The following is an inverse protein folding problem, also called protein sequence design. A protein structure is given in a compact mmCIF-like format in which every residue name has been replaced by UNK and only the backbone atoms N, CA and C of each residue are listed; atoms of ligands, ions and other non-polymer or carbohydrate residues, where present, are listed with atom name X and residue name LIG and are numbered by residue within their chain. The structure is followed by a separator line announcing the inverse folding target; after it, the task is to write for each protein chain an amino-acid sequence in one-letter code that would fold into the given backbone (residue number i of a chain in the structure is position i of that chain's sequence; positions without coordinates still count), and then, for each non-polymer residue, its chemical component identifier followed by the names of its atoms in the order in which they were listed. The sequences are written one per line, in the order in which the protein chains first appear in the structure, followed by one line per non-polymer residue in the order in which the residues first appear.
data_IF_266573009118
#
_entry.id   IF_266573009118
#
_cell.length_a   1.000
_cell.length_b   1.000
_cell.length_c   1.000
_cell.angle_alpha   90.00
_cell.angle_beta   90.00
_cell.angle_gamma   90.00
#
_symmetry.space_group_name_H-M   'P 1'
#
loop_
_entity.id
_entity.type
_entity.pdbx_description
1 polymer ?
#
# COMPACT_ATOMS: atom_id res chain seq x y z
N UNK A 1 23.56 12.51 -3.81
CA UNK A 1 22.05 12.58 -4.42
C UNK A 1 21.11 13.21 -3.11
N UNK A 2 20.15 13.51 -3.76
CA UNK A 2 19.30 14.47 -3.16
C UNK A 2 18.09 13.49 -2.85
N UNK A 3 17.38 13.83 -1.24
CA UNK A 3 16.19 13.10 -0.93
C UNK A 3 14.88 13.77 -1.84
N UNK A 4 14.30 12.85 -2.17
CA UNK A 4 12.66 13.43 -2.38
C UNK A 4 12.35 14.63 -1.17
N UNK A 5 11.65 15.61 -1.33
CA UNK A 5 10.89 16.43 -0.42
C UNK A 5 10.04 16.02 0.45
N UNK A 6 10.75 15.31 2.35
CA UNK A 6 10.04 14.77 2.94
C UNK A 6 10.24 12.94 2.53
N UNK A 7 10.59 12.57 2.39
CA UNK A 7 11.63 11.22 2.67
C UNK A 7 12.56 11.37 2.51
N UNK A 8 13.35 9.92 3.12
CA UNK A 8 14.73 9.89 3.49
C UNK A 8 15.21 8.85 2.29
N UNK A 9 15.15 8.80 0.75
CA UNK A 9 14.82 8.37 0.10
C UNK A 9 15.86 8.86 -1.40
N UNK A 10 16.73 8.39 -1.58
CA UNK A 10 17.79 9.01 -2.53
C UNK A 10 17.16 8.60 -3.41
N UNK A 11 16.95 9.80 -3.94
CA UNK A 11 16.01 9.35 -5.65
C UNK A 11 16.62 10.44 -6.74
N UNK A 12 17.10 11.41 -6.40
CA UNK A 12 17.77 11.78 -7.48
C UNK A 12 19.18 12.04 -7.50
N UNK A 13 19.92 11.52 -8.61
CA UNK A 13 21.20 11.57 -8.87
C UNK A 13 21.67 12.59 -9.61
N UNK A 14 22.75 13.20 -8.71
CA UNK A 14 23.67 14.55 -9.69
C UNK A 14 24.89 13.63 -10.35
N UNK A 15 24.78 13.81 -11.44
CA UNK A 15 25.98 13.22 -12.51
C UNK A 15 26.96 14.48 -12.38
N UNK A 16 27.84 14.63 -11.99
CA UNK A 16 28.96 15.91 -12.68
C UNK A 16 29.19 15.76 -13.87
N UNK A 17 29.36 15.76 -15.05
CA UNK A 17 29.40 15.76 -16.79
C UNK A 17 30.63 16.32 -16.78
N UNK A 18 31.23 17.32 -16.15
CA UNK A 18 32.65 18.45 -15.98
C UNK A 18 32.06 19.51 -16.49
N UNK A 19 32.65 20.56 -16.15
CA UNK A 19 32.86 21.93 -16.55
C UNK A 19 31.60 22.57 -15.65
N UNK A 20 31.51 21.98 -14.14
CA UNK A 20 30.27 22.87 -13.40
C UNK A 20 28.91 22.80 -13.98
N UNK A 21 28.84 21.60 -14.74
CA UNK A 21 27.22 21.11 -14.89
C UNK A 21 26.65 19.96 -14.68
N UNK A 22 25.65 20.02 -13.56
CA UNK A 22 25.33 18.75 -12.85
C UNK A 22 24.01 18.40 -13.68
N UNK A 23 23.92 17.11 -14.33
CA UNK A 23 22.48 16.22 -15.05
C UNK A 23 21.84 15.53 -13.32
N UNK A 24 20.66 16.41 -13.29
CA UNK A 24 19.72 15.21 -12.44
C UNK A 24 19.01 14.10 -13.43
N UNK A 25 19.46 12.50 -12.90
CA UNK A 25 19.47 11.79 -13.43
C UNK A 25 17.93 10.70 -12.87
N UNK A 26 16.44 10.91 -12.70
CA UNK A 26 16.04 9.98 -12.00
C UNK A 26 16.09 8.35 -12.12
N UNK A 27 16.50 8.07 -11.00
CA UNK A 27 16.84 6.44 -10.53
C UNK A 27 15.64 6.19 -10.48
N UNK A 28 15.32 4.65 -10.69
CA UNK A 28 14.12 3.67 -10.03
C UNK A 28 13.79 3.74 -9.14
N UNK A 29 14.91 4.65 -7.77
CA UNK A 29 14.05 4.71 -6.77
C UNK A 29 13.35 5.56 -6.41
N UNK A 30 13.40 6.56 -7.75
CA UNK A 30 12.33 7.33 -7.30
C UNK A 30 11.09 7.24 -7.39
N UNK A 31 10.39 5.94 -8.00
CA UNK A 31 9.41 5.04 -7.76
C UNK A 31 8.89 4.37 -5.84
N UNK A 32 10.26 4.36 -5.76
CA UNK A 32 10.29 3.96 -4.04
C UNK A 32 9.29 5.06 -3.50
N UNK A 33 9.96 5.93 -3.31
CA UNK A 33 9.39 7.09 -2.77
C UNK A 33 8.21 7.45 -3.17
N UNK A 34 7.07 7.49 -4.16
CA UNK A 34 5.75 8.01 -4.59
C UNK A 34 4.90 6.58 -3.73
N UNK A 35 5.51 5.24 -4.23
CA UNK A 35 5.15 4.11 -3.74
C UNK A 35 5.10 4.09 -2.28
N UNK A 36 5.70 4.09 -1.40
CA UNK A 36 5.70 4.58 0.09
C UNK A 36 4.73 5.28 0.45
N UNK A 37 4.65 6.89 -0.21
CA UNK A 37 3.45 7.93 0.31
C UNK A 37 2.06 7.78 -0.24
N UNK A 38 1.93 6.93 -1.01
CA UNK A 38 0.84 6.59 -1.95
C UNK A 38 0.36 5.50 -1.16
N UNK A 39 1.13 4.59 -0.42
CA UNK A 39 0.42 3.18 0.37
C UNK A 39 0.38 3.65 1.46
N UNK A 40 0.81 4.64 1.95
CA UNK A 40 1.13 5.29 4.09
C UNK A 40 -0.63 6.15 3.63
N UNK A 41 -0.42 6.74 2.93
CA UNK A 41 -2.30 7.82 2.28
C UNK A 41 -3.34 6.50 1.75
N UNK A 42 -3.21 5.84 1.63
CA UNK A 42 -4.34 4.85 1.44
C UNK A 42 -4.40 3.34 2.41
N UNK A 43 -3.42 3.61 3.02
CA UNK A 43 -4.16 2.14 4.33
C UNK A 43 -4.34 3.25 5.66
N UNK A 44 -4.16 4.64 5.34
CA UNK A 44 -4.95 5.72 6.34
C UNK A 44 -6.23 5.87 5.82
N UNK A 45 -6.70 5.95 4.61
CA UNK A 45 -8.14 5.96 3.90
C UNK A 45 -8.51 4.69 4.06
N UNK A 46 -8.05 3.78 3.68
CA UNK A 46 -8.59 2.43 4.11
C UNK A 46 -9.12 2.68 5.36
N UNK A 47 -8.30 2.71 6.59
CA UNK A 47 -8.80 2.33 7.40
C UNK A 47 -10.27 3.09 8.30
N UNK A 48 -10.26 4.30 7.68
CA UNK A 48 -11.04 5.42 7.93
C UNK A 48 -12.26 4.57 7.08
N UNK A 49 -12.12 4.04 5.99
CA UNK A 49 -13.53 4.19 5.42
C UNK A 49 -14.03 2.70 6.22
N UNK A 50 -13.18 1.66 6.03
CA UNK A 50 -13.28 0.38 7.00
C UNK A 50 -14.49 1.07 8.21
N UNK A 51 -13.75 1.26 9.16
CA UNK A 51 -14.54 2.02 10.04
C UNK A 51 -16.12 2.45 9.96
N UNK A 52 -16.17 3.48 9.05
CA UNK A 52 -17.57 4.30 8.74
C UNK A 52 -18.43 3.27 7.93
N UNK A 53 -17.86 2.43 7.23
CA UNK A 53 -18.82 0.98 7.14
C UNK A 53 -19.12 0.25 7.92
N UNK A 54 -18.32 0.06 8.54
CA UNK A 54 -18.32 -1.47 10.10
C UNK A 54 -19.30 -0.34 10.92
N UNK A 55 -19.69 1.05 11.13
CA UNK A 55 -20.33 1.69 11.99
C UNK A 55 -21.68 1.68 11.10
N UNK A 56 -21.83 1.87 10.25
CA UNK A 56 -23.52 2.09 9.16
C UNK A 56 -23.68 0.79 8.83
N UNK A 57 -23.03 -0.27 8.84
CA UNK A 57 -23.10 -1.71 8.25
C UNK A 57 -23.65 -2.38 9.37
N UNK A 58 -23.22 -2.32 10.50
CA UNK A 58 -23.29 -2.54 11.87
C UNK A 58 -25.06 -2.13 12.23
N UNK A 59 -25.09 -0.76 12.14
CA UNK A 59 -26.22 -0.13 12.49
C UNK A 59 -27.62 -0.62 11.53
N UNK A 60 -27.34 -0.67 10.45
CA UNK A 60 -28.09 -1.63 9.37
C UNK A 60 -28.86 -3.05 9.04
N UNK A 61 -27.62 -3.61 10.22
CA UNK A 61 -27.95 -4.62 10.32
C UNK A 61 -28.79 -5.16 11.55
N UNK A 62 -28.89 -4.12 12.33
CA UNK A 62 -29.26 -4.37 13.63
C UNK A 62 -30.64 -3.77 13.63
N UNK A 63 -30.54 -2.93 12.93
CA UNK A 63 -32.66 -2.07 12.65
C UNK A 63 -33.19 -2.66 11.39
N UNK A 64 -32.87 -4.32 10.79
CA UNK A 64 -33.43 -4.54 9.75
C UNK A 64 -34.25 -5.65 10.38
N UNK A 65 -34.31 -6.08 11.52
CA UNK A 65 -35.67 -6.12 12.21
C UNK A 65 -36.75 -7.54 11.79
N UNK A 66 -36.68 -8.14 10.85
CA UNK A 66 -37.12 -9.11 9.75
C UNK A 66 -37.63 -9.32 9.05
N UNK A 67 -37.07 -8.01 7.81
CA UNK A 67 -37.28 -7.96 6.65
C UNK A 67 -36.22 -8.74 6.08
N UNK A 68 -37.27 -10.03 4.91
CA UNK A 68 -35.52 -11.03 4.32
C UNK A 68 -34.95 -10.07 3.19
N UNK A 69 -35.35 -8.99 2.71
CA UNK A 69 -34.86 -8.40 1.85
C UNK A 69 -33.78 -7.43 2.39
N UNK A 70 -33.57 -6.88 3.27
CA UNK A 70 -32.43 -6.17 4.18
C UNK A 70 -31.49 -7.32 4.77
N UNK A 71 -31.94 -8.46 4.93
CA UNK A 71 -31.43 -9.77 5.60
C UNK A 71 -30.10 -10.29 4.90
N UNK A 72 -31.12 -10.19 3.76
CA UNK A 72 -30.12 -10.93 2.33
C UNK A 72 -29.21 -9.89 1.94
N UNK A 73 -29.16 -8.68 1.76
CA UNK A 73 -28.25 -7.54 1.53
C UNK A 73 -27.41 -7.57 2.19
N UNK A 74 -27.77 -7.77 3.49
CA UNK A 74 -26.60 -7.08 4.96
C UNK A 74 -25.23 -8.65 4.89
N UNK A 75 -26.15 -9.87 5.06
CA UNK A 75 -25.69 -11.37 4.84
C UNK A 75 -24.50 -11.03 3.66
N UNK A 76 -24.90 -10.88 2.20
CA UNK A 76 -23.73 -10.69 0.96
C UNK A 76 -23.15 -9.68 1.38
N UNK A 77 -23.43 -8.75 1.89
CA UNK A 77 -22.19 -7.28 2.42
C UNK A 77 -21.75 -7.86 3.36
N UNK A 78 -21.83 -8.50 4.32
CA UNK A 78 -21.40 -9.32 5.53
C UNK A 78 -19.97 -10.57 4.69
N UNK A 79 -20.47 -11.37 3.65
CA UNK A 79 -19.89 -12.02 2.92
C UNK A 79 -18.69 -11.55 2.05
N UNK A 80 -19.29 -10.33 1.48
CA UNK A 80 -18.28 -9.78 0.58
C UNK A 80 -17.02 -9.00 1.28
N UNK A 81 -17.59 -8.47 2.92
CA UNK A 81 -16.53 -7.43 3.82
C UNK A 81 -15.63 -8.81 4.24
N UNK A 82 -15.85 -10.39 4.86
CA UNK A 82 -15.44 -10.78 4.67
C UNK A 82 -14.42 -11.45 3.60
N UNK A 83 -14.91 -11.67 2.51
CA UNK A 83 -13.78 -11.88 1.47
C UNK A 83 -13.06 -11.26 1.24
N UNK A 84 -12.70 -9.91 1.54
CA UNK A 84 -11.83 -8.87 1.15
C UNK A 84 -11.28 -9.07 2.27
N UNK A 85 -11.16 -9.05 3.40
CA UNK A 85 -10.53 -9.81 4.45
C UNK A 85 -9.48 -10.52 3.99
N UNK A 86 -9.99 -12.20 3.76
CA UNK A 86 -9.55 -13.09 3.48
C UNK A 86 -8.62 -13.24 2.63
N UNK A 87 -9.24 -12.50 1.31
CA UNK A 87 -7.78 -12.18 0.06
C UNK A 87 -6.87 -11.62 0.42
N UNK A 88 -6.88 -10.71 1.32
CA UNK A 88 -5.70 -9.73 2.04
C UNK A 88 -4.92 -10.39 2.64
N UNK A 89 -5.53 -11.42 3.56
CA UNK A 89 -4.55 -13.00 4.28
C UNK A 89 -3.72 -13.75 3.57
N UNK A 90 -4.54 -14.41 2.42
CA UNK A 90 -3.80 -14.86 0.87
C UNK A 90 -3.07 -14.09 0.51
N UNK A 91 -3.28 -12.86 0.25
CA UNK A 91 -2.08 -12.16 -0.41
C UNK A 91 -1.00 -12.12 0.55
N UNK A 92 -1.26 -12.33 1.79
CA UNK A 92 -0.14 -11.70 2.47
C UNK A 92 0.98 -13.11 2.79
N UNK A 93 0.21 -14.57 2.88
CA UNK A 93 0.62 -15.41 2.97
C UNK A 93 1.70 -15.94 1.79
N UNK A 94 1.00 -15.44 0.61
CA UNK A 94 1.66 -15.51 -0.61
C UNK A 94 2.91 -14.86 -0.47
N UNK A 95 3.18 -13.60 -0.45
CA UNK A 95 4.24 -12.42 -0.01
C UNK A 95 5.18 -13.00 0.94
N UNK A 96 4.71 -13.93 2.46
CA UNK A 96 5.26 -15.03 3.27
C UNK A 96 6.40 -15.62 2.28
N UNK A 97 5.55 -16.45 1.20
CA UNK A 97 6.31 -17.70 0.71
C UNK A 97 7.81 -17.15 -0.15
N UNK A 98 6.79 -15.83 -0.77
CA UNK A 98 8.04 -15.14 -1.83
C UNK A 98 9.25 -14.89 -1.24
N UNK A 99 8.74 -14.21 -0.03
CA UNK A 99 10.24 -13.80 1.04
C UNK A 99 11.08 -15.10 1.13
N UNK A 100 10.40 -16.49 1.98
CA UNK A 100 11.37 -17.33 2.49
C UNK A 100 11.85 -18.06 1.45
N UNK A 101 11.57 -18.20 0.02
CA UNK A 101 12.44 -18.32 -1.41
C UNK A 101 13.72 -16.94 -1.67
N UNK A 102 12.96 -16.14 -2.11
CA UNK A 102 13.85 -14.93 -2.02
C UNK A 102 14.72 -14.46 -0.92
N UNK A 103 14.06 -14.15 0.30
CA UNK A 103 15.38 -13.64 1.30
C UNK A 103 14.49 -12.04 1.30
N UNK A 104 14.25 -11.70 -0.03
CA UNK A 104 13.49 -10.17 0.13
C UNK A 104 12.00 -9.77 0.71
N UNK A 105 12.06 -8.94 1.43
CA UNK A 105 11.23 -8.38 2.36
C UNK A 105 10.71 -7.01 0.93
N UNK A 106 9.58 -7.61 0.27
CA UNK A 106 8.28 -7.48 -1.07
C UNK A 106 7.38 -6.31 -0.36
N UNK A 107 7.21 -6.55 0.92
CA UNK A 107 6.56 -5.28 2.07
C UNK A 107 7.41 -4.16 2.05
N UNK A 108 8.74 -4.09 1.93
CA UNK A 108 9.31 -2.88 2.01
C UNK A 108 10.22 -2.98 0.42
N UNK A 109 9.76 -2.27 -0.21
CA UNK A 109 10.49 -2.00 -1.44
C UNK A 109 11.48 -1.11 -1.05
N UNK A 110 12.96 -1.98 -0.80
CA UNK A 110 14.08 -1.24 -0.73
C UNK A 110 15.06 -1.12 -1.78
N UNK A 111 15.18 -0.39 -2.75
CA UNK A 111 15.67 -0.54 -3.88
C UNK A 111 17.50 -0.24 -3.74
N UNK A 112 18.23 -1.25 -3.41
CA UNK A 112 20.05 -1.30 -3.04
C UNK A 112 20.22 0.02 -4.49
N UNK A 113 20.69 0.75 -3.76
CA UNK A 113 21.40 2.08 -4.84
C UNK A 113 23.05 1.05 -5.78
N UNK A 114 22.85 0.68 -6.82
CA UNK A 114 24.17 0.24 -7.37
C UNK A 114 24.50 1.36 -8.06
N UNK A 115 25.17 2.05 -7.27
CA UNK A 115 26.73 3.20 -7.25
C UNK A 115 28.22 2.56 -6.90
N UNK A 116 28.36 1.78 -7.92
CA UNK A 116 29.75 1.56 -7.36
C UNK A 116 30.26 3.10 -7.82
N UNK A 117 31.84 3.03 -7.66
CA UNK A 117 32.22 4.73 -7.90
C UNK A 117 32.47 5.43 -8.69
#
# INVERSE_FOLDING_TARGET
MENWPGTNIPCILKIDVGGGKTVDVPTFKCLEAIFSRILLVAMSLALLALFVMLVIGGFKFLTSGGDPKATASAQQTMTFSFAGIILMAVAYVIFLIIKAFTGIDVLNFTVPTVIGP
#
